data_IF_860341231634
#
_entry.id   IF_860341231634
#
_cell.length_a   1.000
_cell.length_b   1.000
_cell.length_c   1.000
_cell.angle_alpha   90.00
_cell.angle_beta   90.00
_cell.angle_gamma   90.00
#
_symmetry.space_group_name_H-M   'P 1'
#
loop_
_entity.id
_entity.type
_entity.pdbx_description
1 polymer ?
#
# COMPACT_ATOMS: atom_id res chain seq x y z
N UNK A 1 12.08 0.64 -16.14
CA UNK A 1 10.94 1.41 -15.66
C UNK A 1 9.75 1.48 -16.56
N UNK A 2 9.73 1.71 -17.64
CA UNK A 2 8.49 1.56 -18.20
C UNK A 2 7.46 0.13 -18.61
N UNK A 3 8.32 -1.25 -18.55
CA UNK A 3 7.94 -1.94 -18.69
C UNK A 3 7.10 -2.69 -17.30
N UNK A 4 7.13 -1.88 -15.93
CA UNK A 4 6.70 -2.04 -15.05
C UNK A 4 5.55 -1.00 -15.09
N UNK A 5 5.72 0.20 -15.47
CA UNK A 5 4.24 1.13 -15.37
C UNK A 5 3.39 0.38 -16.73
N UNK A 6 3.79 -0.11 -17.51
CA UNK A 6 2.62 -0.54 -18.63
C UNK A 6 1.89 -1.67 -17.97
N UNK A 7 2.35 -2.72 -17.25
CA UNK A 7 1.85 -3.64 -16.70
C UNK A 7 0.96 -3.12 -15.27
N UNK A 8 1.41 -1.54 -14.66
CA UNK A 8 0.53 -1.45 -13.52
C UNK A 8 -0.88 -0.63 -14.00
N UNK A 9 -0.30 -0.21 -15.61
CA UNK A 9 -1.36 0.68 -16.71
C UNK A 9 -2.55 -0.47 -16.54
N UNK A 10 -2.02 -1.65 -16.95
CA UNK A 10 -3.27 -2.48 -17.63
C UNK A 10 -3.77 -3.45 -16.33
N UNK A 11 -3.47 -2.79 -15.04
CA UNK A 11 -3.82 -4.10 -13.71
C UNK A 11 -4.49 -2.93 -12.83
N UNK A 12 -4.54 -1.27 -12.85
CA UNK A 12 -5.19 -1.04 -12.57
C UNK A 12 -5.74 0.27 -12.84
N UNK A 13 -5.60 0.81 -13.95
CA UNK A 13 -6.18 1.82 -14.65
C UNK A 13 -7.19 1.65 -15.95
N UNK A 14 -6.69 0.56 -16.95
CA UNK A 14 -7.54 -0.07 -17.56
C UNK A 14 -8.86 -0.72 -17.42
N UNK A 15 -8.70 -1.23 -15.87
CA UNK A 15 -10.04 -2.07 -15.34
C UNK A 15 -10.75 -0.95 -15.24
N UNK A 16 -10.83 0.46 -14.97
CA UNK A 16 -11.79 1.06 -14.75
C UNK A 16 -12.83 1.24 -13.65
N UNK A 17 -12.23 1.16 -12.82
CA UNK A 17 -12.69 0.52 -10.98
C UNK A 17 -12.23 1.99 -10.79
N UNK A 18 -13.17 2.88 -10.46
CA UNK A 18 -12.78 4.28 -9.63
C UNK A 18 -12.96 3.83 -8.36
N UNK A 19 -12.74 3.14 -7.62
CA UNK A 19 -12.29 3.00 -6.24
C UNK A 19 -11.25 2.15 -6.26
N UNK A 20 -10.11 1.52 -6.75
CA UNK A 20 -9.10 1.15 -6.68
C UNK A 20 -7.91 2.39 -7.65
N UNK A 21 -7.70 3.38 -6.48
CA UNK A 21 -7.07 4.22 -7.17
C UNK A 21 -5.86 4.26 -8.09
N UNK A 22 -5.04 5.30 -8.59
CA UNK A 22 -3.99 5.41 -9.20
C UNK A 22 -2.23 5.11 -8.32
N UNK A 23 -1.68 4.69 -9.37
CA UNK A 23 -0.30 4.47 -8.71
C UNK A 23 0.57 5.86 -8.64
N UNK A 24 1.41 5.68 -7.96
CA UNK A 24 2.35 6.91 -7.95
C UNK A 24 3.80 6.54 -8.03
N UNK A 25 4.44 7.21 -8.61
CA UNK A 25 6.46 6.81 -8.60
C UNK A 25 6.55 7.91 -7.64
N UNK A 26 6.94 6.85 -6.36
CA UNK A 26 6.80 7.67 -5.31
C UNK A 26 8.60 7.53 -5.03
N UNK A 27 9.85 7.73 -5.53
CA UNK A 27 11.50 7.31 -5.52
C UNK A 27 11.40 8.51 -4.54
N UNK A 28 10.74 9.56 -4.03
CA UNK A 28 11.44 10.50 -2.64
C UNK A 28 10.40 10.62 -2.08
N UNK A 29 9.81 9.76 -2.33
CA UNK A 29 8.77 9.94 -0.82
C UNK A 29 9.32 9.56 0.40
N UNK A 30 9.89 10.72 1.26
CA UNK A 30 10.99 9.77 2.50
C UNK A 30 9.37 10.13 3.71
N UNK A 31 9.61 8.95 4.76
CA UNK A 31 9.24 8.45 6.09
C UNK A 31 9.25 10.07 7.02
N UNK A 32 8.02 10.31 7.31
CA UNK A 32 8.14 11.34 8.21
C UNK A 32 8.97 10.91 9.48
N UNK A 33 9.85 11.50 10.01
CA UNK A 33 10.64 11.17 11.20
C UNK A 33 9.74 10.26 12.37
N UNK A 34 9.07 11.16 12.87
CA UNK A 34 7.73 10.37 13.75
C UNK A 34 7.77 9.22 14.19
N UNK A 35 7.36 8.97 12.35
CA UNK A 35 7.26 7.41 11.90
C UNK A 35 8.37 6.26 11.73
N UNK A 36 9.61 7.15 11.85
CA UNK A 36 10.50 6.48 11.14
C UNK A 36 10.75 5.13 12.41
N UNK A 37 11.32 3.96 12.21
CA UNK A 37 12.31 2.85 13.27
C UNK A 37 13.51 3.45 13.67
N UNK A 38 13.38 2.80 14.83
CA UNK A 38 15.00 3.05 15.26
C UNK A 38 15.96 2.85 14.51
N UNK A 39 17.08 4.19 13.96
CA UNK A 39 18.13 3.39 13.94
C UNK A 39 18.10 2.87 12.20
N UNK A 40 17.09 2.69 11.41
CA UNK A 40 16.81 2.77 9.87
C UNK A 40 17.45 3.65 9.17
N UNK A 41 17.36 3.27 8.04
CA UNK A 41 17.36 4.08 6.59
C UNK A 41 16.89 5.08 6.04
N UNK A 42 16.52 6.07 6.07
CA UNK A 42 15.25 6.87 5.15
C UNK A 42 14.70 6.49 3.89
N UNK A 43 15.22 5.48 3.70
CA UNK A 43 14.63 4.87 2.32
C UNK A 43 13.82 4.92 1.67
N UNK A 44 12.97 5.47 0.76
CA UNK A 44 11.64 4.85 -0.14
C UNK A 44 11.62 3.99 -0.48
N UNK A 45 10.07 3.78 -1.09
CA UNK A 45 9.98 2.63 -2.21
C UNK A 45 10.14 3.12 -3.32
N UNK A 46 9.89 2.21 -4.30
CA UNK A 46 9.37 2.76 -5.81
C UNK A 46 8.29 3.82 -6.26
N UNK A 47 7.32 3.02 -6.14
CA UNK A 47 5.64 3.04 -6.55
C UNK A 47 4.66 2.42 -5.34
N UNK A 48 3.91 3.23 -5.29
CA UNK A 48 2.40 2.99 -4.18
C UNK A 48 1.37 3.17 -5.01
N UNK A 49 -0.08 2.16 -4.85
CA UNK A 49 -0.89 1.98 -5.07
C UNK A 49 -1.95 2.72 -4.09
N UNK A 50 -2.47 4.15 -4.11
CA UNK A 50 -3.10 4.83 -3.69
C UNK A 50 -4.90 4.79 -3.42
N UNK A 51 -5.63 5.48 -2.83
CA UNK A 51 -7.04 5.24 -2.29
C UNK A 51 -7.42 6.73 -2.89
N UNK A 52 -8.04 7.31 -3.92
CA UNK A 52 -8.35 8.39 -4.04
C UNK A 52 -9.88 8.65 -4.06
N UNK A 53 -10.05 9.45 -2.99
CA UNK A 53 -11.73 9.60 -2.69
C UNK A 53 -12.00 10.95 -3.21
N UNK A 54 -13.42 11.10 -3.62
CA UNK A 54 -14.19 12.16 -4.05
C UNK A 54 -13.93 13.94 -3.16
N UNK A 55 -13.97 14.70 -3.71
CA UNK A 55 -13.64 15.73 -2.67
C UNK A 55 -14.73 15.98 -1.87
N UNK A 56 -16.26 15.81 -2.09
CA UNK A 56 -17.14 16.09 -1.78
C UNK A 56 -17.33 15.32 -0.65
N UNK A 57 -16.65 13.80 -0.36
CA UNK A 57 -17.13 12.68 0.59
C UNK A 57 -16.83 12.15 1.58
N UNK A 58 -17.66 11.97 2.59
CA UNK A 58 -17.35 11.77 3.90
C UNK A 58 -16.13 11.64 4.56
N UNK A 59 -15.71 10.54 3.46
CA UNK A 59 -14.08 10.25 3.85
C UNK A 59 -12.88 11.17 3.48
N UNK A 60 -13.00 11.81 2.63
CA UNK A 60 -12.32 12.81 2.38
C UNK A 60 -12.30 13.67 3.51
N UNK A 61 -13.66 14.27 4.03
CA UNK A 61 -13.69 15.18 5.43
C UNK A 61 -13.15 14.15 6.29
N UNK A 62 -12.97 13.00 6.23
CA UNK A 62 -12.71 12.29 7.20
C UNK A 62 -11.24 12.61 7.84
N UNK A 63 -10.36 12.45 6.45
CA UNK A 63 -8.85 12.60 6.11
C UNK A 63 -8.49 13.83 6.77
N UNK A 64 -9.44 14.78 5.93
CA UNK A 64 -9.37 16.56 6.49
C UNK A 64 -8.92 16.88 7.78
N UNK A 65 -9.78 16.09 8.36
CA UNK A 65 -9.86 16.17 10.04
C UNK A 65 -8.76 15.27 10.64
N UNK A 66 -8.47 13.98 10.12
CA UNK A 66 -7.84 13.24 11.06
C UNK A 66 -5.79 13.59 10.79
N UNK A 67 -5.85 14.96 9.22
CA UNK A 67 -4.66 14.74 9.09
C UNK A 67 -3.94 16.05 10.19
N UNK A 68 -4.90 16.98 10.94
CA UNK A 68 -4.81 17.79 11.56
C UNK A 68 -4.02 17.98 12.89
N UNK A 69 -3.98 16.48 13.24
CA UNK A 69 -3.23 16.23 14.36
C UNK A 69 -1.86 15.31 14.05
N UNK A 70 -1.62 15.10 13.08
CA UNK A 70 -0.81 13.93 12.64
C UNK A 70 0.59 14.34 11.65
N UNK A 71 1.53 13.60 12.45
CA UNK A 71 2.89 14.16 11.76
C UNK A 71 2.86 14.27 10.42
N UNK A 72 3.69 16.19 9.74
CA UNK A 72 3.32 15.91 8.71
C UNK A 72 2.08 16.40 7.85
N UNK A 73 0.80 16.63 8.49
CA UNK A 73 -0.27 16.85 7.90
C UNK A 73 -0.65 15.55 7.05
N UNK A 74 -0.62 14.27 7.42
CA UNK A 74 -0.77 13.12 6.69
C UNK A 74 -1.20 12.00 7.01
N UNK A 75 -2.25 11.76 5.95
CA UNK A 75 -3.18 10.27 6.36
C UNK A 75 -2.11 9.09 6.79
N UNK A 76 -1.09 9.20 5.63
CA UNK A 76 0.03 8.00 5.69
C UNK A 76 1.26 8.20 6.97
N UNK A 77 2.36 7.70 6.15
CA UNK A 77 3.84 8.41 7.34
C UNK A 77 4.81 8.57 6.41
N UNK A 78 4.24 9.54 5.33
CA UNK A 78 5.25 10.44 4.19
C UNK A 78 4.41 11.37 3.90
N UNK A 79 4.82 12.76 3.71
CA UNK A 79 3.85 14.05 3.45
C UNK A 79 3.97 14.21 2.17
N UNK A 80 4.50 13.14 1.13
CA UNK A 80 4.57 13.40 -0.14
C UNK A 80 3.24 13.92 -1.00
N UNK A 81 3.64 15.21 -1.77
CA UNK A 81 2.09 15.15 -2.32
C UNK A 81 0.94 14.74 -2.48
N UNK A 82 0.28 14.49 -3.19
CA UNK A 82 -1.01 13.87 -2.74
C UNK A 82 -1.38 12.85 -1.55
N UNK A 83 0.22 11.66 -1.52
CA UNK A 83 -0.22 11.07 -0.70
C UNK A 83 -0.33 11.71 1.25
N UNK A 84 -0.68 13.06 0.95
CA UNK A 84 -0.68 13.46 2.13
C UNK A 84 -2.21 13.19 2.19
N UNK A 85 -3.09 12.61 1.40
CA UNK A 85 -4.28 12.71 1.37
C UNK A 85 -5.42 11.45 1.10
N UNK A 86 -3.94 10.87 0.13
CA UNK A 86 -4.93 9.64 -0.44
C UNK A 86 -3.64 8.35 0.36
N UNK A 87 -4.80 7.95 0.92
CA UNK A 87 -4.08 6.31 1.81
C UNK A 87 -3.39 5.48 0.90
N UNK A 88 -2.14 5.30 1.00
CA UNK A 88 -1.45 4.13 0.71
C UNK A 88 -1.68 2.90 1.27
N UNK A 89 -2.21 1.89 0.13
CA UNK A 89 -3.11 0.51 0.10
C UNK A 89 -2.08 -0.58 -0.46
N UNK A 90 -0.56 -0.19 -1.08
CA UNK A 90 -0.06 -1.29 -1.71
C UNK A 90 1.32 -0.76 -2.15
N UNK A 91 2.29 -1.22 -1.90
CA UNK A 91 4.00 -0.74 -1.70
C UNK A 91 4.69 -1.61 -2.63
N UNK A 92 5.32 -0.77 -3.92
CA UNK A 92 6.38 -1.51 -4.39
C UNK A 92 7.51 -1.06 -4.52
N UNK A 93 8.89 -1.80 -4.41
CA UNK A 93 10.25 -1.90 -4.45
C UNK A 93 10.56 -2.75 -5.87
N UNK A 94 11.08 -1.90 -6.69
CA UNK A 94 12.16 -2.47 -7.42
C UNK A 94 13.66 -2.68 -7.37
N UNK A 95 13.87 -3.91 -7.42
CA UNK A 95 15.36 -4.12 -7.49
C UNK A 95 15.89 -5.06 -8.66
N UNK A 96 17.12 -4.72 -9.37
CA UNK A 96 17.78 -5.97 -9.77
C UNK A 96 18.56 -6.54 -9.89
N UNK A 97 19.90 -5.86 -9.05
CA UNK A 97 21.09 -6.86 -8.78
C UNK A 97 21.09 -6.73 -7.15
N UNK A 98 20.49 -6.13 -6.52
CA UNK A 98 20.40 -6.10 -5.28
C UNK A 98 19.91 -7.68 -4.30
N UNK A 99 20.55 -7.89 -3.20
CA UNK A 99 19.86 -9.24 -2.29
C UNK A 99 18.60 -8.84 -1.88
N UNK A 100 18.05 -10.18 -1.90
CA UNK A 100 16.09 -10.06 -1.36
C UNK A 100 16.44 -9.54 -0.31
N UNK A 101 17.27 -9.92 0.81
CA UNK A 101 17.43 -9.45 2.29
C UNK A 101 17.61 -7.88 2.60
N UNK A 102 18.21 -7.34 1.51
CA UNK A 102 18.16 -5.71 1.37
C UNK A 102 16.53 -5.15 0.65
N UNK A 103 16.06 -5.96 -0.36
CA UNK A 103 14.96 -5.36 -1.00
C UNK A 103 14.14 -5.69 0.25
N UNK A 104 13.76 -6.89 0.84
CA UNK A 104 12.73 -6.57 2.43
C UNK A 104 13.05 -6.08 3.34
N UNK A 105 14.48 -5.70 3.76
CA UNK A 105 14.27 -4.94 4.68
C UNK A 105 14.06 -3.47 4.25
N UNK A 106 14.13 -2.87 2.81
CA UNK A 106 13.85 -1.73 2.20
C UNK A 106 12.23 -1.36 2.76
N UNK A 107 11.69 -2.29 1.89
CA UNK A 107 9.92 -2.31 2.06
C UNK A 107 9.54 -2.90 3.76
N UNK A 108 10.21 -3.60 4.74
CA UNK A 108 9.94 -4.18 5.64
C UNK A 108 10.18 -2.74 6.35
N UNK A 109 11.02 -2.00 6.16
CA UNK A 109 11.56 -0.40 6.82
C UNK A 109 10.01 0.33 6.57
N UNK A 110 9.44 0.70 5.36
CA UNK A 110 8.55 1.11 4.94
C UNK A 110 7.14 1.29 5.57
N UNK A 111 7.15 -0.32 5.19
CA UNK A 111 5.86 -0.99 6.35
C UNK A 111 5.56 -0.60 7.53
N UNK A 112 6.71 -1.13 8.29
CA UNK A 112 7.19 -0.82 9.74
C UNK A 112 6.82 0.81 10.18
N UNK A 113 7.20 1.47 9.03
CA UNK A 113 6.90 2.91 9.56
C UNK A 113 5.07 3.72 8.94
N UNK A 114 5.05 2.90 8.22
CA UNK A 114 3.19 2.73 7.78
C UNK A 114 2.64 2.19 8.78
N UNK A 115 2.93 0.92 9.95
CA UNK A 115 2.36 0.33 10.55
C UNK A 115 1.97 1.58 11.61
N UNK A 116 3.07 2.15 12.26
CA UNK A 116 3.59 3.43 13.07
C UNK A 116 2.51 4.63 12.83
N UNK A 117 1.77 4.72 11.60
CA UNK A 117 1.49 5.45 11.31
C UNK A 117 -0.29 5.34 11.72
N UNK A 118 -0.49 4.16 11.87
CA UNK A 118 -2.19 3.45 11.99
C UNK A 118 -1.86 4.11 13.25
N UNK A 119 -2.74 4.89 13.48
CA UNK A 119 -3.41 5.10 14.98
C UNK A 119 -4.61 4.66 15.05
N UNK A 120 -4.40 4.19 16.47
CA UNK A 120 -5.89 3.96 17.68
C UNK A 120 -5.81 2.63 18.09
N UNK A 121 -6.86 1.68 18.07
CA UNK A 121 -7.02 0.58 18.16
C UNK A 121 -7.45 -0.08 16.48
N UNK A 122 -6.54 -0.58 15.94
CA UNK A 122 -6.28 -1.66 14.71
C UNK A 122 -6.79 -2.91 14.71
N UNK A 123 -7.61 -3.05 14.30
CA UNK A 123 -8.71 -4.47 14.46
C UNK A 123 -8.80 -5.07 13.08
N UNK A 124 -9.55 -4.38 11.84
CA UNK A 124 -9.86 -4.68 10.91
C UNK A 124 -8.50 -4.77 10.02
N UNK A 125 -7.77 -4.09 10.11
CA UNK A 125 -6.13 -4.03 8.80
C UNK A 125 -5.31 -5.40 9.36
N UNK A 126 -5.45 -6.35 8.45
CA UNK A 126 -4.85 -7.69 8.91
C UNK A 126 -3.81 -7.55 8.56
N UNK A 127 -3.05 -6.64 7.50
CA UNK A 127 -1.70 -7.04 6.98
C UNK A 127 -1.09 -5.60 6.03
N UNK A 128 -0.27 -5.27 5.59
CA UNK A 128 -0.02 -4.22 4.57
C UNK A 128 0.28 -4.81 3.62
N UNK A 129 -0.02 -4.53 2.31
CA UNK A 129 0.47 -5.19 0.94
C UNK A 129 1.77 -4.44 0.20
N UNK A 130 2.54 -5.54 0.39
CA UNK A 130 3.89 -5.38 -0.74
C UNK A 130 4.02 -5.78 -1.66
N UNK A 131 4.84 -5.42 -2.48
CA UNK A 131 5.67 -5.95 -3.89
C UNK A 131 7.17 -5.75 -3.78
N UNK A 132 7.99 -6.93 -4.07
CA UNK A 132 9.16 -6.82 -4.60
C UNK A 132 8.98 -7.36 -5.65
N UNK A 133 9.72 -6.24 -6.53
CA UNK A 133 10.18 -6.86 -7.87
C UNK A 133 11.78 -7.10 -8.03
N UNK A 134 11.90 -8.16 -8.07
CA UNK A 134 13.36 -8.62 -8.24
C UNK A 134 13.48 -8.81 -10.35
N UNK A 135 14.58 -8.25 -10.88
CA UNK A 135 14.32 -8.75 -12.14
C UNK A 135 13.22 -8.52 -13.06
N UNK A 136 12.87 -9.85 -13.40
CA UNK A 136 11.53 -10.38 -13.93
C UNK A 136 10.70 -10.75 -12.91
N UNK A 137 10.77 -10.93 -11.89
CA UNK A 137 10.08 -11.65 -11.00
C UNK A 137 9.40 -11.17 -10.29
N UNK A 138 7.89 -11.24 -9.89
CA UNK A 138 7.46 -10.29 -8.97
C UNK A 138 6.70 -11.29 -7.71
N UNK A 139 7.17 -10.16 -6.51
CA UNK A 139 6.95 -11.67 -5.13
C UNK A 139 5.93 -10.49 -4.32
N UNK A 140 4.82 -10.83 -3.57
CA UNK A 140 4.02 -10.64 -2.34
C UNK A 140 4.58 -10.83 -1.28
N UNK A 141 4.76 -9.20 -0.60
CA UNK A 141 5.05 -9.36 1.01
C UNK A 141 4.01 -9.27 1.91
N UNK A 142 3.83 -9.37 2.48
CA UNK A 142 3.01 -8.93 3.82
C UNK A 142 3.12 -9.21 5.44
N UNK A 143 3.48 -7.68 5.95
CA UNK A 143 4.07 -7.93 7.07
C UNK A 143 2.17 -7.61 7.82
N UNK A 144 2.47 -8.44 8.86
CA UNK A 144 1.17 -8.81 9.60
C UNK A 144 1.66 -7.41 11.39
N UNK A 145 0.69 -7.58 12.02
CA UNK A 145 0.79 -6.75 13.63
C UNK A 145 -0.54 -6.87 14.09
N UNK A 146 -0.33 -8.63 14.98
CA UNK A 146 -1.18 -9.27 16.01
C UNK A 146 -0.78 -9.19 17.35
N UNK A 147 -1.54 -8.66 18.20
CA UNK A 147 -1.10 -9.13 19.44
C UNK A 147 0.61 -7.98 20.13
N UNK A 148 0.99 -7.04 19.05
CA UNK A 148 1.98 -6.61 19.27
C UNK A 148 3.16 -7.60 18.60
N UNK A 149 3.14 -8.48 18.22
CA UNK A 149 3.80 -9.18 17.30
C UNK A 149 4.04 -8.98 16.09
N UNK A 150 5.37 -9.25 15.39
CA UNK A 150 5.02 -8.43 13.70
C UNK A 150 5.41 -9.93 13.33
N UNK A 151 4.83 -10.39 12.12
CA UNK A 151 5.06 -11.22 11.40
C UNK A 151 5.51 -10.77 9.92
N UNK A 152 6.71 -11.40 9.05
CA UNK A 152 5.97 -10.77 7.23
C UNK A 152 6.64 -12.09 6.97
N UNK A 153 5.35 -12.24 6.10
CA UNK A 153 5.17 -12.98 4.79
C UNK A 153 5.74 -12.86 3.67
N UNK A 154 6.66 -13.42 3.15
CA UNK A 154 7.03 -13.01 1.79
C UNK A 154 7.95 -14.10 1.18
N UNK A 155 8.69 -13.92 -0.38
CA UNK A 155 8.60 -14.91 -1.12
C UNK A 155 7.64 -15.33 -1.75
N UNK A 156 6.57 -14.68 -1.78
CA UNK A 156 4.72 -15.57 -2.22
C UNK A 156 4.88 -14.81 -3.76
N UNK A 157 5.20 -15.88 -5.07
CA UNK A 157 5.34 -15.69 -6.45
C UNK A 157 3.93 -14.82 -6.42
N UNK A 158 3.99 -13.98 -8.05
CA UNK A 158 3.03 -13.64 -8.35
C UNK A 158 2.85 -13.80 -9.90
N UNK A 159 3.95 -13.56 -10.34
CA UNK A 159 4.31 -14.27 -12.00
C UNK A 159 5.81 -13.51 -11.98
N UNK A 160 5.97 -12.97 -13.57
CA UNK A 160 6.93 -12.42 -13.95
C UNK A 160 6.75 -11.63 -15.24
N UNK A 161 7.96 -10.65 -15.45
CA UNK A 161 7.52 -10.26 -16.78
C UNK A 161 8.65 -10.28 -17.86
N UNK A 162 8.91 -12.36 -17.53
CA UNK A 162 10.16 -12.37 -18.64
C UNK A 162 9.81 -13.18 -19.68
N UNK A 163 8.22 -13.62 -19.46
CA UNK A 163 7.07 -14.69 -20.54
C UNK A 163 5.75 -14.41 -20.40
N UNK A 164 5.04 -14.28 -21.54
CA UNK A 164 3.37 -14.57 -21.62
C UNK A 164 3.02 -15.51 -20.96
N UNK A 165 3.02 -16.42 -20.31
CA UNK A 165 2.68 -17.21 -19.34
C UNK A 165 2.63 -16.66 -17.84
N UNK A 166 3.70 -16.35 -17.58
CA UNK A 166 3.68 -16.15 -16.32
C UNK A 166 3.62 -14.48 -16.09
N UNK A 167 3.38 -13.73 -17.21
CA UNK A 167 2.42 -12.39 -17.33
C UNK A 167 0.89 -12.56 -17.23
N UNK A 168 0.53 -13.60 -17.60
CA UNK A 168 -0.82 -13.25 -17.40
C UNK A 168 -1.38 -13.80 -15.67
N UNK A 169 -0.34 -14.72 -15.68
CA UNK A 169 0.03 -14.93 -13.72
C UNK A 169 -0.19 -13.89 -13.11
N UNK A 170 0.97 -12.98 -13.22
CA UNK A 170 1.18 -11.58 -12.74
C UNK A 170 -0.40 -10.74 -12.75
N UNK A 171 -0.56 -10.79 -13.95
CA UNK A 171 -2.12 -9.57 -14.34
C UNK A 171 -3.29 -9.91 -13.44
N UNK A 172 -3.22 -11.58 -13.52
CA UNK A 172 -4.39 -11.91 -13.09
C UNK A 172 -4.04 -11.24 -10.69
N UNK A 173 -2.77 -11.93 -10.47
CA UNK A 173 -2.85 -11.69 -9.53
C UNK A 173 -2.87 -10.15 -9.06
N UNK A 174 -2.49 -9.43 -9.79
CA UNK A 174 -2.76 -7.50 -9.66
C UNK A 174 -3.73 -7.45 -9.53
N UNK A 175 -5.30 -8.19 -10.16
CA UNK A 175 -6.38 -7.81 -10.03
C UNK A 175 -6.97 -8.46 -9.29
N UNK A 176 -6.38 -9.06 -8.41
CA UNK A 176 -7.20 -10.13 -7.34
C UNK A 176 -6.66 -9.37 -6.38
N UNK A 177 -5.19 -8.45 -6.28
CA UNK A 177 -5.00 -7.75 -5.06
C UNK A 177 -6.02 -6.48 -5.39
N UNK A 178 -6.11 -5.69 -6.43
CA UNK A 178 -7.32 -4.28 -7.01
C UNK A 178 -8.90 -4.75 -5.83
N UNK A 179 -9.08 -6.21 -6.59
CA UNK A 179 -10.14 -6.81 -5.76
C UNK A 179 -10.08 -6.28 -4.11
N UNK A 180 -9.45 -7.36 -3.62
CA UNK A 180 -8.49 -7.25 -2.54
C UNK A 180 -8.60 -5.59 -1.62
N UNK A 181 -8.15 -5.21 -2.12
CA UNK A 181 -8.15 -3.54 -1.80
C UNK A 181 -9.58 -2.85 -1.61
N UNK A 182 -10.06 -3.29 -3.04
CA UNK A 182 -11.42 -2.55 -2.43
C UNK A 182 -12.98 -3.07 -1.52
N UNK A 183 -12.26 -4.68 -1.03
CA UNK A 183 -13.48 -5.15 -1.14
C UNK A 183 -12.94 -5.63 0.79
N UNK A 184 -11.19 -5.81 0.88
CA UNK A 184 -11.17 -5.86 2.21
C UNK A 184 -10.59 -4.92 2.93
N UNK A 185 -9.32 -4.43 2.10
CA UNK A 185 -8.42 -3.24 2.92
C UNK A 185 -9.06 -2.05 3.44
N UNK A 186 -9.93 -1.51 1.78
CA UNK A 186 -10.55 -0.21 2.06
C UNK A 186 -11.77 -0.01 3.07
N UNK A 187 -12.64 -1.10 3.05
CA UNK A 187 -13.49 -0.90 4.59
C UNK A 187 -12.39 -1.27 6.16
N UNK A 188 -11.78 -2.08 5.88
CA UNK A 188 -10.75 -2.09 7.25
C UNK A 188 -10.38 -0.90 7.78
N UNK A 189 -9.92 -0.05 6.13
CA UNK A 189 -8.86 1.23 6.73
C UNK A 189 -10.20 2.26 7.22
N UNK A 190 -11.52 2.16 6.94
CA UNK A 190 -12.57 2.90 6.92
C UNK A 190 -13.18 2.70 8.11
N UNK A 191 -13.41 1.96 8.71
CA UNK A 191 -13.58 1.54 10.44
C UNK A 191 -12.01 2.15 10.97
N UNK A 192 -11.05 0.82 10.83
CA UNK A 192 -10.05 1.84 11.90
C UNK A 192 -9.24 3.31 12.04
N UNK A 193 -9.28 3.79 10.86
CA UNK A 193 -8.65 4.96 10.56
C UNK A 193 -9.67 6.36 10.40
N UNK A 194 -10.92 5.94 9.86
CA UNK A 194 -11.57 6.99 9.54
C UNK A 194 -12.40 7.07 10.35
N UNK A 195 -12.80 6.13 11.22
CA UNK A 195 -14.61 5.81 12.23
C UNK A 195 -15.29 5.94 11.73
N UNK A 196 -15.65 5.28 10.08
CA UNK A 196 -16.57 4.86 9.49
C UNK A 196 -17.23 3.70 9.34
N UNK A 197 -18.58 3.35 10.37
CA UNK A 197 -18.90 2.09 10.37
C UNK A 197 -19.63 2.12 8.55
N UNK A 198 -19.68 1.11 8.22
CA UNK A 198 -20.87 -0.02 6.96
C UNK A 198 -22.10 0.93 8.00
N UNK A 199 -22.70 1.19 7.55
CA UNK A 199 -24.40 0.74 7.70
C UNK A 199 -24.96 -0.73 7.57
N UNK A 200 -24.48 -1.69 8.51
CA UNK A 200 -25.21 -2.94 8.35
C UNK A 200 -26.44 -2.93 7.36
N UNK A 201 -26.32 -3.35 6.21
CA UNK A 201 -27.25 -4.12 5.25
C UNK A 201 -28.42 -4.63 6.34
N UNK A 202 -29.29 -4.23 7.01
CA UNK A 202 -30.51 -4.92 7.31
C UNK A 202 -31.64 -5.64 6.51
N UNK A 203 -30.78 -6.85 6.39
CA UNK A 203 -31.18 -8.04 5.32
C UNK A 203 -32.94 -8.05 6.35
N UNK A 204 -33.39 -7.25 5.51
CA UNK A 204 -34.93 -7.85 5.43
C UNK A 204 -35.69 -8.86 4.67
#
# INVERSE_FOLDING_TARGET
>A
MEVHQCVLDFAFREANDVSVGDYRYCTTAHIIPEYKPFGTSSKCIDFCICIETPKDSLERQKIDDAIKTRPGLSINHTDWGDLCKNPITLSIETKRQVSWEKALLQIGTWHAAQWRSLRGNIEAIEFLAGIIVQDHDWFFVAPTLQDGNSTTYHLLPLGSTYNAFDLYKLLISLQSLGAWIKEKYWPAFRKDMLNIKDLEQRDD
#
